data_IF_659495740944
#
_entry.id   IF_659495740944
#
_cell.length_a   1.000
_cell.length_b   1.000
_cell.length_c   1.000
_cell.angle_alpha   90.00
_cell.angle_beta   90.00
_cell.angle_gamma   90.00
#
_symmetry.space_group_name_H-M   'P 1'
#
loop_
_entity.id
_entity.type
_entity.pdbx_description
1 polymer ?
#
# COMPACT_ATOMS: atom_id res chain seq x y z
N UNK A 1 -0.18 8.89 -11.29
CA UNK A 1 -1.17 9.01 -10.64
C UNK A 1 -1.49 7.27 -9.28
N UNK A 2 -1.84 6.65 -9.90
CA UNK A 2 -2.50 4.75 -9.33
C UNK A 2 -0.96 4.28 -9.59
N UNK A 3 -0.82 2.81 -8.54
CA UNK A 3 0.46 2.33 -8.86
C UNK A 3 -0.34 0.77 -7.77
N UNK A 4 0.00 -0.07 -8.75
CA UNK A 4 -0.59 -1.45 -7.60
C UNK A 4 0.25 -1.89 -6.52
N UNK A 5 0.21 -2.19 -5.69
CA UNK A 5 0.71 -2.01 -4.17
C UNK A 5 0.50 -3.28 -3.29
N UNK A 6 0.03 -4.42 -4.84
CA UNK A 6 -0.04 -5.92 -3.91
C UNK A 6 -1.85 -5.67 -3.14
N UNK A 7 -1.80 -6.84 -2.28
CA UNK A 7 -2.84 -7.08 -1.76
C UNK A 7 -2.81 -8.01 -0.22
N UNK A 8 -1.72 -8.26 0.22
CA UNK A 8 -1.30 -8.95 1.55
C UNK A 8 -2.18 -10.21 1.47
N UNK A 9 -3.43 -10.43 1.56
CA UNK A 9 -4.63 -11.26 1.49
C UNK A 9 -4.80 -12.06 0.18
N UNK A 10 -4.37 -11.30 -0.87
CA UNK A 10 -4.80 -11.96 -1.76
C UNK A 10 -4.35 -13.41 -2.73
N UNK A 11 -4.09 -13.89 -4.05
CA UNK A 11 -3.29 -14.37 -4.88
C UNK A 11 -1.85 -14.59 -4.56
N UNK A 12 -1.57 -13.13 -4.61
CA UNK A 12 -0.19 -12.75 -5.05
C UNK A 12 0.82 -12.47 -3.95
N UNK A 13 1.84 -12.84 -3.64
CA UNK A 13 2.68 -12.44 -2.81
C UNK A 13 2.99 -10.69 -2.25
N UNK A 14 2.62 -11.04 -0.74
CA UNK A 14 2.85 -9.36 -0.43
C UNK A 14 2.92 -9.54 1.14
N UNK A 15 4.07 -9.04 2.12
CA UNK A 15 4.00 -9.16 3.35
C UNK A 15 3.70 -8.03 3.83
N UNK A 16 2.75 -7.57 5.12
CA UNK A 16 1.67 -6.91 5.44
C UNK A 16 3.00 -5.76 6.07
N UNK A 17 4.13 -5.58 6.67
CA UNK A 17 5.00 -5.07 7.09
C UNK A 17 5.57 -3.71 5.70
N UNK A 18 6.41 -4.87 4.79
CA UNK A 18 6.69 -4.03 3.52
C UNK A 18 5.88 -3.52 2.90
N UNK A 19 4.04 -4.41 2.71
CA UNK A 19 3.67 -3.39 2.09
C UNK A 19 2.99 -2.15 2.35
N UNK A 20 3.03 -1.96 3.67
CA UNK A 20 2.72 -0.67 4.18
C UNK A 20 3.27 0.42 4.62
N UNK A 21 5.64 0.04 4.75
CA UNK A 21 6.06 0.91 4.13
C UNK A 21 5.90 1.43 3.03
N UNK A 22 6.30 0.40 1.60
CA UNK A 22 6.30 0.88 0.37
C UNK A 22 4.59 2.06 -0.02
N UNK A 23 3.60 1.80 0.92
CA UNK A 23 2.21 2.37 0.61
C UNK A 23 2.24 3.78 1.48
N UNK A 24 3.71 3.86 2.26
CA UNK A 24 3.55 5.09 2.89
C UNK A 24 4.39 6.30 1.90
N UNK A 25 5.24 5.36 1.32
CA UNK A 25 6.88 5.35 0.62
C UNK A 25 5.52 6.26 -0.90
N UNK A 26 4.84 6.23 -0.83
CA UNK A 26 3.87 6.26 -2.39
C UNK A 26 2.96 7.67 -2.00
N UNK A 27 2.61 8.04 -0.66
CA UNK A 27 1.43 8.93 -0.42
C UNK A 27 2.06 10.09 0.36
N UNK A 28 3.00 9.43 1.41
CA UNK A 28 2.98 10.37 2.56
C UNK A 28 4.13 11.64 1.85
N UNK A 29 4.37 13.08 2.78
CA UNK A 29 5.12 13.90 2.26
C UNK A 29 6.86 13.97 2.61
N UNK A 30 6.72 12.77 3.83
CA UNK A 30 7.87 12.55 4.75
C UNK A 30 7.74 11.06 5.51
N UNK A 31 8.24 10.64 5.15
CA UNK A 31 8.65 9.09 5.74
C UNK A 31 9.98 8.78 6.70
N UNK A 32 9.89 8.26 7.41
CA UNK A 32 10.97 8.40 8.76
C UNK A 32 11.71 6.86 8.02
N UNK A 33 12.60 6.71 8.18
CA UNK A 33 13.39 5.55 8.86
C UNK A 33 13.07 4.50 9.60
N UNK A 34 12.14 3.21 9.39
CA UNK A 34 11.14 2.04 9.79
C UNK A 34 12.32 0.79 9.00
N UNK A 35 12.90 0.01 9.73
CA UNK A 35 13.44 -1.02 9.47
C UNK A 35 12.83 -2.20 9.82
N UNK A 36 11.53 -2.51 10.42
CA UNK A 36 10.93 -3.35 10.43
C UNK A 36 9.72 -3.56 8.97
N UNK A 37 9.54 -1.93 9.06
CA UNK A 37 8.46 -2.14 7.28
C UNK A 37 9.65 -1.78 6.58
N UNK A 38 10.79 -1.98 6.13
CA UNK A 38 12.05 -1.89 4.95
C UNK A 38 12.42 -0.76 4.42
N UNK A 39 11.86 0.54 5.58
CA UNK A 39 12.70 1.57 4.59
C UNK A 39 13.78 1.76 5.76
N UNK A 40 14.86 1.67 4.85
CA UNK A 40 16.39 1.75 5.06
C UNK A 40 16.70 3.50 5.15
N UNK A 41 16.32 3.95 4.63
CA UNK A 41 16.53 5.89 4.86
C UNK A 41 15.10 7.10 5.18
N UNK A 42 15.15 7.68 5.82
CA UNK A 42 14.16 8.80 5.97
C UNK A 42 13.99 9.74 4.24
N UNK A 43 13.07 9.79 3.99
CA UNK A 43 12.86 10.07 2.10
C UNK A 43 11.67 10.98 2.75
N UNK A 44 11.88 12.43 2.17
CA UNK A 44 11.10 13.34 2.04
C UNK A 44 11.31 13.99 0.71
N UNK A 45 9.96 13.82 0.17
CA UNK A 45 9.17 14.31 -1.39
C UNK A 45 8.71 15.91 -1.71
N UNK A 46 9.44 16.52 -1.06
CA UNK A 46 9.13 18.05 -0.64
C UNK A 46 8.18 18.23 -1.86
N UNK A 47 6.94 18.45 -0.92
CA UNK A 47 5.46 18.21 -1.47
C UNK A 47 4.78 17.51 -3.35
N UNK A 48 6.02 16.80 -3.35
CA UNK A 48 5.35 15.97 -4.63
C UNK A 48 3.76 15.23 -4.10
N UNK A 49 3.12 15.27 -5.78
CA UNK A 49 1.77 14.76 -4.80
C UNK A 49 2.20 13.31 -5.00
N UNK A 50 1.52 12.47 -4.05
CA UNK A 50 1.34 11.18 -3.93
C UNK A 50 0.66 10.75 -4.84
N UNK A 51 1.25 9.42 -4.55
CA UNK A 51 0.50 8.12 -5.20
C UNK A 51 -0.32 7.24 -5.07
N UNK A 52 -2.02 7.00 -5.66
CA UNK A 52 -2.82 6.25 -4.74
C UNK A 52 -2.70 4.70 -5.47
N UNK A 53 -2.28 4.20 -4.26
CA UNK A 53 -2.28 2.59 -4.30
C UNK A 53 -3.59 1.94 -4.81
N UNK A 54 -3.22 0.74 -5.61
CA UNK A 54 -3.89 -0.25 -6.31
C UNK A 54 -4.15 -1.83 -5.31
N UNK A 55 -4.69 -2.12 -5.04
CA UNK A 55 -5.01 -3.31 -4.27
C UNK A 55 -5.89 -4.10 -5.30
N UNK A 56 -4.81 -5.17 -5.89
CA UNK A 56 -5.50 -6.22 -6.95
C UNK A 56 -5.04 -7.41 -6.91
N UNK A 57 -5.32 -8.44 -7.57
CA UNK A 57 -4.95 -10.02 -7.66
C UNK A 57 -5.71 -10.96 -6.98
N UNK A 58 -7.09 -11.27 -6.70
CA UNK A 58 -7.70 -12.65 -6.53
C UNK A 58 -8.25 -12.13 -4.95
N UNK A 59 -9.07 -11.35 -4.85
CA UNK A 59 -9.36 -10.77 -4.12
C UNK A 59 -10.98 -10.56 -3.82
N UNK A 60 -11.85 -10.79 -3.15
CA UNK A 60 -13.37 -11.18 -2.95
C UNK A 60 -14.01 -10.03 -1.54
N UNK A 61 -15.28 -10.63 -1.17
CA UNK A 61 -16.02 -9.44 -0.99
C UNK A 61 -15.05 -9.77 0.92
N UNK A 62 -15.00 -10.71 1.53
CA UNK A 62 -14.25 -11.32 2.79
C UNK A 62 -13.06 -10.76 2.89
N UNK A 63 -12.19 -10.42 1.88
CA UNK A 63 -11.04 -9.42 2.28
C UNK A 63 -11.27 -7.82 2.68
N UNK A 64 -12.25 -7.48 2.85
CA UNK A 64 -12.47 -6.31 2.88
C UNK A 64 -12.28 -5.35 3.89
N UNK A 65 -12.41 -6.09 4.69
CA UNK A 65 -12.18 -5.60 6.25
C UNK A 65 -10.40 -5.62 6.34
N UNK A 66 -10.16 -6.51 6.09
CA UNK A 66 -8.74 -6.52 5.88
C UNK A 66 -8.00 -5.73 4.98
N UNK A 67 -8.50 -5.08 3.53
CA UNK A 67 -8.27 -4.23 2.98
C UNK A 67 -8.34 -2.78 3.19
N UNK A 68 -9.15 -2.23 3.85
CA UNK A 68 -9.50 -1.07 4.42
C UNK A 68 -8.49 -0.97 5.63
N UNK A 69 -8.41 -1.58 6.45
CA UNK A 69 -7.58 -1.75 7.56
C UNK A 69 -6.04 -1.70 6.89
N UNK A 70 -5.62 -1.97 5.87
CA UNK A 70 -4.54 -1.69 5.25
C UNK A 70 -4.05 -0.85 4.12
N UNK A 71 -4.86 -0.28 3.36
CA UNK A 71 -5.07 0.63 2.28
C UNK A 71 -5.32 1.59 3.13
N UNK A 72 -6.74 1.84 3.70
CA UNK A 72 -7.60 3.22 4.17
C UNK A 72 -8.33 3.68 3.14
N UNK A 73 -9.31 4.96 2.76
CA UNK A 73 -9.61 5.74 2.04
C UNK A 73 -9.17 5.71 0.32
N UNK A 74 -7.67 6.36 0.37
CA UNK A 74 -7.11 6.96 -0.46
C UNK A 74 -6.43 5.63 -1.54
N UNK A 75 -6.99 4.66 -1.85
CA UNK A 75 -7.12 3.34 -2.24
C UNK A 75 -8.03 3.23 -3.84
N UNK A 76 -7.46 2.18 -4.66
CA UNK A 76 -8.59 1.85 -5.63
C UNK A 76 -8.21 -0.04 -5.14
N UNK A 77 -9.43 -0.56 -4.83
CA UNK A 77 -9.72 -1.89 -4.48
C UNK A 77 -10.24 -2.26 -6.09
N UNK A 78 -9.76 -3.06 -6.62
CA UNK A 78 -9.84 -4.36 -8.10
C UNK A 78 -10.43 -5.35 -7.75
N UNK A 79 -11.60 -5.61 -7.95
CA UNK A 79 -12.22 -6.97 -8.08
C UNK A 79 -12.67 -7.22 -9.56
N UNK A 80 -11.87 -8.56 -10.03
CA UNK A 80 -12.08 -8.95 -11.30
C UNK A 80 -12.96 -10.22 -11.64
N UNK A 81 -12.32 -11.17 -10.51
CA UNK A 81 -13.27 -12.21 -10.54
C UNK A 81 -14.20 -12.46 -10.56
#
# INVERSE_FOLDING_TARGET
>A
DHLHSGTVVGKLEGEKGITMGFVDLMREDHIEQDRERGIYFTQDWASMPGVMPVASGGIHVWHMPALVEIFGDDSCLQFGG
#
